data_IF_892912310497
#
_entry.id   IF_892912310497
#
_cell.length_a   1.000
_cell.length_b   1.000
_cell.length_c   1.000
_cell.angle_alpha   90.00
_cell.angle_beta   90.00
_cell.angle_gamma   90.00
#
_symmetry.space_group_name_H-M   'P 1'
#
loop_
_entity.id
_entity.type
_entity.pdbx_description
1 polymer ?
#
# COMPACT_ATOMS: atom_id res chain seq x y z
N UNK A 1 -25.97 5.38 10.47
CA UNK A 1 -25.72 4.15 11.49
C UNK A 1 -24.20 4.31 11.23
N UNK A 2 -23.40 5.38 12.07
CA UNK A 2 -22.08 5.56 11.70
C UNK A 2 -21.09 4.41 12.66
N UNK A 3 -21.19 3.42 12.74
CA UNK A 3 -20.51 2.01 12.93
C UNK A 3 -19.23 2.61 13.46
N UNK A 4 -18.91 2.32 14.46
CA UNK A 4 -17.92 3.30 15.11
C UNK A 4 -16.39 2.32 14.64
N UNK A 5 -15.97 3.04 14.02
CA UNK A 5 -14.76 1.88 13.44
C UNK A 5 -13.65 1.75 14.65
N UNK A 6 -13.47 0.10 14.80
CA UNK A 6 -13.09 -0.50 15.52
C UNK A 6 -11.62 -0.24 15.49
N UNK A 7 -11.03 0.41 17.31
CA UNK A 7 -9.78 1.17 17.18
C UNK A 7 -8.59 0.33 16.54
N UNK A 8 -8.87 -1.09 16.71
CA UNK A 8 -7.43 -1.67 16.20
C UNK A 8 -7.31 -1.67 15.09
N UNK A 9 -9.15 -1.28 13.62
CA UNK A 9 -8.77 -1.05 12.22
C UNK A 9 -8.04 0.27 12.18
N UNK A 10 -8.46 0.78 13.41
CA UNK A 10 -7.51 2.86 12.96
C UNK A 10 -5.89 2.50 12.97
N UNK A 11 -6.13 1.55 13.83
CA UNK A 11 -4.19 1.14 14.46
C UNK A 11 -3.29 0.41 13.28
N UNK A 12 -4.40 -0.41 12.73
CA UNK A 12 -3.54 -0.89 11.55
C UNK A 12 -3.57 -0.43 10.20
N UNK A 13 -5.02 0.40 10.22
CA UNK A 13 -4.71 1.24 8.95
C UNK A 13 -3.71 2.50 8.85
N UNK A 14 -3.14 3.17 10.76
CA UNK A 14 -2.24 3.89 10.12
C UNK A 14 -0.93 3.44 10.20
N UNK A 15 -0.44 2.12 10.37
CA UNK A 15 0.61 1.46 10.02
C UNK A 15 0.55 0.92 8.82
N UNK A 16 -0.36 0.65 8.35
CA UNK A 16 -0.41 0.67 6.60
C UNK A 16 0.02 1.40 5.93
N UNK A 17 -0.55 2.95 6.57
CA UNK A 17 -0.45 4.41 5.47
C UNK A 17 1.31 4.90 5.84
N UNK A 18 2.19 4.40 7.10
CA UNK A 18 3.18 4.76 7.21
C UNK A 18 4.25 3.75 6.27
N UNK A 19 4.13 2.43 6.36
CA UNK A 19 4.45 1.39 5.51
C UNK A 19 4.41 1.52 4.08
N UNK A 20 3.11 2.28 3.61
CA UNK A 20 2.96 2.42 2.47
C UNK A 20 3.88 4.07 1.86
N UNK A 21 3.73 4.57 3.02
CA UNK A 21 4.56 5.94 2.96
C UNK A 21 6.28 5.75 2.34
N UNK A 22 6.95 5.05 3.68
CA UNK A 22 8.33 4.86 3.53
C UNK A 22 8.58 4.25 2.23
N UNK A 23 7.62 2.92 1.66
CA UNK A 23 7.87 2.00 0.17
C UNK A 23 7.65 2.92 -0.48
N UNK A 24 7.16 3.86 -0.85
CA UNK A 24 6.43 4.97 -1.90
C UNK A 24 7.65 5.76 -1.93
N UNK A 25 8.26 6.49 -0.56
CA UNK A 25 9.46 7.11 -0.49
C UNK A 25 10.99 6.70 -1.62
N UNK A 26 11.48 5.39 -1.24
CA UNK A 26 11.99 4.23 -1.38
C UNK A 26 12.50 4.28 -2.58
N UNK A 27 10.84 4.17 -2.90
CA UNK A 27 10.88 3.75 -5.01
C UNK A 27 10.38 4.65 -6.05
N UNK A 28 9.61 5.61 -5.33
CA UNK A 28 9.17 6.94 -5.96
C UNK A 28 10.38 7.31 -6.68
N UNK A 29 11.54 7.51 -6.81
CA UNK A 29 12.55 7.71 -7.64
C UNK A 29 13.45 6.81 -8.28
N UNK A 30 13.16 5.66 -8.44
CA UNK A 30 12.98 4.97 -9.46
C UNK A 30 12.34 4.09 -10.12
N UNK A 31 11.37 4.62 -9.70
CA UNK A 31 10.12 4.50 -10.49
C UNK A 31 9.92 4.89 -11.58
N UNK A 32 9.66 4.00 -13.27
CA UNK A 32 9.23 5.52 -14.36
C UNK A 32 8.21 5.37 -14.82
N UNK A 33 8.26 6.94 -15.45
CA UNK A 33 7.26 7.62 -15.03
C UNK A 33 6.47 7.06 -16.27
N UNK A 34 5.19 6.75 -16.17
CA UNK A 34 4.08 6.43 -17.07
C UNK A 34 3.29 7.32 -17.77
N UNK A 35 2.68 7.42 -18.93
CA UNK A 35 2.03 9.09 -19.37
C UNK A 35 1.14 8.15 -19.32
N UNK A 36 0.06 8.96 -18.68
CA UNK A 36 -1.00 8.72 -18.25
C UNK A 36 -2.20 9.15 -19.17
N UNK A 37 -3.21 8.20 -20.01
CA UNK A 37 -3.75 8.70 -21.49
C UNK A 37 -5.06 9.53 -20.59
N UNK A 38 -5.51 9.49 -19.17
CA UNK A 38 -6.55 10.09 -18.91
C UNK A 38 -7.03 11.22 -19.19
N UNK A 39 -8.04 11.75 -19.51
CA UNK A 39 -8.21 13.41 -19.98
C UNK A 39 -7.93 14.41 -18.71
N UNK A 40 -8.10 13.87 -17.89
CA UNK A 40 -8.53 15.17 -16.40
C UNK A 40 -7.63 15.32 -16.33
N UNK A 41 -6.47 16.22 -15.69
CA UNK A 41 -5.83 16.61 -15.30
C UNK A 41 -5.85 16.67 -13.75
N UNK A 42 -7.39 16.15 -13.08
CA UNK A 42 -7.96 16.04 -11.67
C UNK A 42 -7.00 14.92 -11.13
N UNK A 43 -6.42 14.00 -11.81
CA UNK A 43 -6.22 12.92 -11.62
C UNK A 43 -4.33 12.55 -12.02
N UNK A 44 -3.89 13.50 -11.01
CA UNK A 44 -2.21 13.41 -10.82
C UNK A 44 -2.32 11.73 -9.82
N UNK A 45 -2.79 11.01 -10.55
CA UNK A 45 -1.60 9.22 -9.98
C UNK A 45 -0.90 9.04 -11.19
N UNK A 46 0.44 9.91 -10.86
CA UNK A 46 1.47 9.31 -11.86
C UNK A 46 1.43 8.19 -10.80
N UNK A 47 1.28 6.82 -11.87
CA UNK A 47 1.55 5.92 -11.87
C UNK A 47 2.98 5.21 -11.95
N UNK A 48 3.48 5.10 -10.55
CA UNK A 48 4.79 4.55 -10.16
C UNK A 48 4.72 3.27 -10.14
N UNK A 49 5.18 2.63 -11.29
CA UNK A 49 5.57 1.28 -11.59
C UNK A 49 6.88 1.38 -11.15
N UNK A 50 6.80 0.61 -10.13
CA UNK A 50 8.20 0.02 -8.88
C UNK A 50 8.81 -1.15 -9.60
N UNK A 51 10.39 -1.78 -9.59
CA UNK A 51 10.90 -2.11 -10.03
C UNK A 51 10.29 -3.21 -9.16
N UNK A 52 10.45 -4.61 -10.22
CA UNK A 52 9.94 -5.74 -10.39
C UNK A 52 10.47 -6.28 -8.90
N UNK A 53 9.48 -7.09 -8.03
CA UNK A 53 9.59 -7.73 -6.73
C UNK A 53 9.77 -6.44 -5.90
N UNK A 54 9.98 -5.45 -5.82
CA UNK A 54 9.70 -4.39 -4.67
C UNK A 54 8.46 -4.14 -3.82
N UNK A 55 7.41 -5.18 -4.45
CA UNK A 55 6.35 -5.24 -3.89
C UNK A 55 5.94 -6.09 -2.75
N UNK A 56 6.75 -7.08 -3.37
CA UNK A 56 6.90 -8.52 -2.59
C UNK A 56 6.49 -8.69 -0.82
N UNK A 57 8.06 -7.41 -0.33
CA UNK A 57 8.48 -7.30 0.82
C UNK A 57 7.24 -6.34 1.16
N UNK A 58 6.87 -5.80 0.63
CA UNK A 58 5.27 -4.60 1.07
C UNK A 58 4.25 -5.65 1.66
N UNK A 59 3.93 -6.52 0.49
CA UNK A 59 2.28 -7.18 0.33
C UNK A 59 2.80 -8.08 1.39
N UNK A 60 4.04 -8.37 1.77
CA UNK A 60 4.56 -9.78 3.10
C UNK A 60 3.91 -8.67 4.91
N UNK A 61 4.73 -7.46 4.46
CA UNK A 61 4.34 -6.65 6.00
C UNK A 61 3.18 -6.26 5.58
N UNK A 62 2.26 -5.87 4.67
CA UNK A 62 1.17 -5.37 4.81
C UNK A 62 -0.22 -6.34 5.24
N UNK A 63 0.11 -7.92 5.05
CA UNK A 63 -0.34 -9.02 5.39
C UNK A 63 -0.15 -9.09 6.87
N UNK A 64 0.98 -8.81 7.37
CA UNK A 64 1.50 -9.24 8.70
C UNK A 64 0.54 -7.97 9.83
N UNK A 65 0.65 -7.02 9.43
CA UNK A 65 -0.08 -5.38 9.93
C UNK A 65 -1.92 -5.81 9.80
N UNK A 66 -2.59 -6.59 8.99
CA UNK A 66 -3.44 -6.51 8.79
C UNK A 66 -4.19 -8.16 9.85
N UNK A 67 -2.75 -8.75 9.99
CA UNK A 67 -3.53 -10.51 10.82
C UNK A 67 -3.14 -11.44 9.62
N UNK A 68 -2.41 -11.10 8.70
CA UNK A 68 -2.96 -12.20 7.64
C UNK A 68 -1.56 -13.03 7.73
N UNK A 69 -1.41 -14.03 7.74
CA UNK A 69 -0.02 -15.36 7.10
C UNK A 69 0.73 -14.04 5.98
N UNK A 70 2.13 -14.08 6.14
CA UNK A 70 3.06 -13.42 5.25
C UNK A 70 2.87 -13.71 3.78
N UNK A 71 3.14 -14.92 3.91
CA UNK A 71 3.61 -16.11 2.76
C UNK A 71 2.37 -16.49 2.69
N UNK A 72 1.58 -17.24 3.14
CA UNK A 72 0.38 -17.61 2.22
C UNK A 72 -1.13 -16.60 2.10
N UNK A 73 -0.98 -15.58 2.72
CA UNK A 73 -2.09 -14.45 3.16
C UNK A 73 -3.40 -14.91 2.98
N UNK A 74 -3.54 -16.26 4.01
CA UNK A 74 -4.45 -16.73 4.75
C UNK A 74 -4.75 -15.86 5.97
N UNK A 75 -5.85 -15.48 6.36
CA UNK A 75 -6.15 -14.83 7.69
C UNK A 75 -6.59 -15.90 9.16
N UNK A 76 -5.40 -14.83 10.16
CA UNK A 76 -4.74 -16.10 10.96
C UNK A 76 -5.46 -15.78 12.42
N UNK A 77 -6.75 -14.69 12.73
CA UNK A 77 -7.60 -14.54 13.22
C UNK A 77 -7.28 -13.77 14.37
#
# INVERSE_FOLDING_TARGET
MHEEVHPEVFRRMAELAELHYEWSRRHAAAAELKRNSAGDYSVHHLDVDPPAGADDEFIRRAREIEGYDPDTGEYLG
#
